data_IF_932614396594
#
_entry.id   IF_932614396594
#
_cell.length_a   1.000
_cell.length_b   1.000
_cell.length_c   1.000
_cell.angle_alpha   90.00
_cell.angle_beta   90.00
_cell.angle_gamma   90.00
#
_symmetry.space_group_name_H-M   'P 1'
#
loop_
_entity.id
_entity.type
_entity.pdbx_description
1 polymer ?
#
# COMPACT_ATOMS: atom_id res chain seq x y z
N UNK A 1 41.21 -14.66 -1.60
CA UNK A 1 40.54 -13.54 -0.26
C UNK A 1 39.62 -14.09 0.05
N UNK A 2 39.57 -14.87 1.17
CA UNK A 2 38.20 -16.24 2.46
C UNK A 2 38.29 -14.85 3.42
N UNK A 3 37.35 -14.10 3.33
CA UNK A 3 36.69 -13.16 4.71
C UNK A 3 36.72 -14.16 5.54
N UNK A 4 37.06 -14.18 6.59
CA UNK A 4 36.92 -14.93 8.00
C UNK A 4 35.12 -15.14 7.86
N UNK A 5 34.65 -16.13 8.47
CA UNK A 5 33.12 -16.13 8.26
C UNK A 5 32.66 -15.69 9.35
N UNK A 6 33.13 -15.04 10.67
CA UNK A 6 32.02 -14.46 11.52
C UNK A 6 32.40 -12.82 10.79
N UNK A 7 33.00 -12.38 9.88
CA UNK A 7 32.99 -10.68 9.45
C UNK A 7 31.24 -11.02 8.67
N UNK A 8 31.04 -12.05 7.62
CA UNK A 8 30.06 -12.62 6.99
C UNK A 8 28.57 -12.56 7.74
N UNK A 9 28.77 -13.39 8.82
CA UNK A 9 27.80 -13.19 9.95
C UNK A 9 27.34 -11.89 10.64
N UNK A 10 28.46 -10.85 10.81
CA UNK A 10 27.83 -9.77 11.68
C UNK A 10 27.58 -8.60 10.77
N UNK A 11 27.82 -8.80 9.00
CA UNK A 11 27.04 -8.64 8.34
C UNK A 11 26.13 -8.55 7.93
N UNK A 12 26.08 -10.13 7.82
CA UNK A 12 23.93 -10.27 8.00
C UNK A 12 23.24 -9.64 8.85
N UNK A 13 23.76 -9.52 9.80
CA UNK A 13 23.25 -9.35 11.26
C UNK A 13 22.75 -7.92 10.78
N UNK A 14 24.11 -6.87 10.90
CA UNK A 14 23.81 -5.78 10.89
C UNK A 14 22.53 -5.52 9.61
N UNK A 15 23.01 -5.96 8.68
CA UNK A 15 22.10 -5.51 7.44
C UNK A 15 20.75 -5.79 7.72
N UNK A 16 20.17 -7.12 8.96
CA UNK A 16 18.94 -7.41 9.25
C UNK A 16 18.31 -6.29 9.74
N UNK A 17 18.92 -6.03 10.94
CA UNK A 17 18.48 -5.25 12.11
C UNK A 17 18.16 -3.73 11.47
N UNK A 18 18.97 -3.14 10.69
CA UNK A 18 19.02 -1.88 9.68
C UNK A 18 17.70 -2.36 8.96
N UNK A 19 17.35 -2.94 8.03
CA UNK A 19 16.27 -3.56 7.40
C UNK A 19 15.34 -3.53 8.14
N UNK A 20 15.53 -4.32 9.09
CA UNK A 20 13.95 -4.37 9.90
C UNK A 20 13.58 -2.87 10.44
N UNK A 21 14.59 -2.57 11.49
CA UNK A 21 14.29 -1.14 11.52
C UNK A 21 13.38 -0.17 10.62
N UNK A 22 13.97 -0.14 9.19
CA UNK A 22 13.36 0.78 8.24
C UNK A 22 11.61 0.11 7.92
N UNK A 23 11.45 -0.62 7.77
CA UNK A 23 10.48 -1.76 7.69
C UNK A 23 9.35 -1.68 9.22
N UNK A 24 10.17 -1.02 9.71
CA UNK A 24 9.54 -0.78 11.27
C UNK A 24 8.94 0.39 11.20
N UNK A 25 9.45 1.29 10.45
CA UNK A 25 9.64 2.63 10.65
C UNK A 25 8.56 3.42 9.72
N UNK A 26 8.58 2.47 8.42
CA UNK A 26 8.24 2.80 7.33
C UNK A 26 6.77 2.03 6.73
N UNK A 27 5.59 2.22 6.27
CA UNK A 27 4.44 1.22 6.04
C UNK A 27 4.01 2.10 4.56
N UNK A 28 5.05 2.59 3.49
CA UNK A 28 3.91 3.04 2.03
C UNK A 28 4.53 2.10 1.37
N UNK A 29 3.30 2.09 0.41
CA UNK A 29 3.07 1.52 -1.12
C UNK A 29 3.70 1.69 -1.91
N UNK A 30 5.48 1.85 -1.80
CA UNK A 30 6.42 2.10 -2.85
C UNK A 30 6.78 0.92 -3.47
N UNK A 31 7.37 0.67 -4.45
CA UNK A 31 8.45 -0.02 -4.85
C UNK A 31 9.37 -0.35 -3.88
N UNK A 32 9.95 0.63 -3.48
CA UNK A 32 11.24 0.33 -2.80
C UNK A 32 11.19 -0.44 -1.73
N UNK A 33 9.88 0.07 -0.86
CA UNK A 33 9.37 -0.05 0.14
C UNK A 33 9.26 -1.97 0.35
N UNK A 34 8.67 -2.41 -1.10
CA UNK A 34 8.35 -4.07 -1.49
C UNK A 34 9.93 -4.68 -1.34
N UNK A 35 10.44 -4.13 -2.06
CA UNK A 35 12.13 -4.47 -2.45
C UNK A 35 12.98 -4.63 -0.78
N UNK A 36 12.53 -3.51 -0.42
CA UNK A 36 13.00 -3.75 1.28
C UNK A 36 12.47 -5.20 2.25
N UNK A 37 11.26 -5.40 1.47
CA UNK A 37 10.69 -6.75 2.04
C UNK A 37 11.49 -8.07 1.62
N UNK A 38 11.62 -7.74 0.32
CA UNK A 38 12.17 -8.93 -0.27
C UNK A 38 13.63 -8.98 0.27
N UNK A 39 14.43 -8.26 0.40
CA UNK A 39 15.66 -8.13 0.81
C UNK A 39 15.52 -8.27 2.66
N UNK A 40 14.52 -7.99 2.99
CA UNK A 40 14.46 -8.91 4.64
C UNK A 40 14.48 -10.07 4.35
N UNK A 41 13.40 -10.99 3.58
CA UNK A 41 13.84 -12.23 3.58
C UNK A 41 14.41 -13.07 2.97
N UNK A 42 15.16 -12.30 2.38
CA UNK A 42 16.52 -13.05 1.46
C UNK A 42 17.81 -13.24 2.77
N UNK A 43 17.71 -12.30 3.02
CA UNK A 43 19.14 -11.87 3.72
C UNK A 43 18.89 -12.80 5.35
N UNK A 44 17.73 -12.49 5.92
CA UNK A 44 16.75 -13.30 6.95
C UNK A 44 17.14 -14.53 6.75
N UNK A 45 17.12 -15.42 5.42
CA UNK A 45 17.09 -16.63 5.12
C UNK A 45 18.83 -17.17 4.85
N UNK A 46 19.29 -15.85 4.34
CA UNK A 46 21.19 -16.07 4.63
C UNK A 46 21.86 -16.44 6.20
N UNK A 47 20.88 -15.62 6.98
CA UNK A 47 21.07 -15.43 8.54
C UNK A 47 21.03 -16.46 9.16
N UNK A 48 20.01 -17.00 8.62
CA UNK A 48 19.51 -18.43 9.47
C UNK A 48 20.20 -19.40 8.87
N UNK A 49 20.89 -19.60 8.09
CA UNK A 49 22.21 -20.90 7.12
C UNK A 49 23.06 -20.41 7.57
N UNK A 50 23.34 -18.95 7.96
CA UNK A 50 24.71 -18.71 9.03
C UNK A 50 24.76 -18.86 10.00
N UNK A 51 24.01 -18.80 11.00
CA UNK A 51 23.55 -19.20 12.20
C UNK A 51 23.42 -20.79 12.53
N UNK A 52 22.75 -21.37 11.79
CA UNK A 52 23.30 -23.13 11.55
C UNK A 52 24.50 -23.41 11.16
N UNK A 53 25.37 -23.12 10.20
CA UNK A 53 26.55 -23.90 9.85
C UNK A 53 27.41 -23.02 11.07
N UNK A 54 27.83 -21.99 11.52
CA UNK A 54 28.83 -21.26 12.22
C UNK A 54 27.78 -20.80 13.73
N UNK A 55 26.57 -20.61 13.83
CA UNK A 55 26.29 -20.75 15.29
C UNK A 55 25.87 -22.02 16.39
N UNK A 56 25.68 -23.22 15.53
CA UNK A 56 25.59 -24.04 16.40
C UNK A 56 26.57 -24.96 16.79
N UNK A 57 27.92 -24.87 15.79
CA UNK A 57 28.91 -25.18 16.35
C UNK A 57 29.43 -24.61 17.34
N UNK A 58 29.57 -23.46 17.43
CA UNK A 58 30.01 -22.48 18.69
C UNK A 58 28.97 -22.53 19.88
N UNK A 59 27.68 -22.40 19.81
CA UNK A 59 26.89 -22.35 20.43
C UNK A 59 26.91 -24.63 21.43
N UNK A 60 27.29 -25.05 20.91
CA UNK A 60 27.47 -26.08 21.57
C UNK A 60 28.85 -26.43 22.01
N UNK A 61 29.68 -25.63 21.36
CA UNK A 61 30.73 -25.59 22.09
C UNK A 61 30.77 -24.94 23.40
N UNK A 62 30.31 -23.85 23.37
CA UNK A 62 30.35 -22.78 24.42
C UNK A 62 29.07 -23.22 25.81
N UNK A 63 28.20 -24.56 25.36
CA UNK A 63 27.44 -24.43 26.63
C UNK A 63 28.11 -25.82 27.25
N UNK A 64 29.39 -26.50 26.57
CA UNK A 64 30.34 -27.62 27.20
C UNK A 64 31.49 -26.80 27.94
N UNK A 65 31.43 -25.28 28.08
CA UNK A 65 32.52 -25.36 28.60
C UNK A 65 32.02 -24.27 30.04
N UNK A 66 32.72 -24.32 31.31
CA UNK A 66 32.36 -23.86 32.55
C UNK A 66 31.98 -22.27 32.26
N UNK A 67 30.99 -21.89 33.05
CA UNK A 67 30.67 -20.21 32.87
C UNK A 67 29.79 -19.80 33.86
N UNK A 68 29.23 -18.66 34.39
CA UNK A 68 28.41 -18.43 35.23
C UNK A 68 27.22 -19.03 35.11
N UNK A 69 25.63 -19.22 35.96
CA UNK A 69 24.96 -19.70 35.35
C UNK A 69 23.81 -18.68 34.81
N UNK A 70 23.77 -16.93 34.95
CA UNK A 70 23.47 -16.31 34.06
C UNK A 70 23.90 -15.69 32.90
N UNK A 71 24.83 -16.37 32.29
CA UNK A 71 25.22 -16.38 30.79
C UNK A 71 24.78 -17.45 29.96
N UNK A 72 24.57 -18.98 31.16
CA UNK A 72 23.94 -19.76 30.15
C UNK A 72 22.64 -19.62 30.23
N UNK A 73 21.95 -18.99 31.31
CA UNK A 73 20.51 -18.76 31.09
C UNK A 73 20.03 -17.64 29.62
N UNK A 74 20.78 -16.74 29.78
CA UNK A 74 20.77 -15.95 28.19
C UNK A 74 20.82 -16.34 26.81
N UNK A 75 22.31 -17.07 26.70
CA UNK A 75 22.48 -18.38 25.98
C UNK A 75 21.27 -18.90 25.33
N UNK A 76 20.31 -19.80 26.30
CA UNK A 76 19.53 -20.28 26.53
C UNK A 76 18.08 -19.52 25.96
N UNK A 77 17.56 -18.23 26.45
CA UNK A 77 16.55 -17.61 25.89
C UNK A 77 16.90 -16.87 24.58
N UNK A 78 18.59 -16.71 24.62
CA UNK A 78 18.72 -15.91 22.89
C UNK A 78 18.18 -17.50 21.46
N UNK A 79 18.50 -18.46 22.10
CA UNK A 79 18.43 -19.82 21.94
C UNK A 79 17.09 -19.90 20.92
N UNK A 80 16.09 -19.81 22.32
CA UNK A 80 14.72 -20.42 22.41
C UNK A 80 14.15 -19.45 21.25
N UNK A 81 14.35 -17.89 21.65
CA UNK A 81 14.09 -16.39 20.87
C UNK A 81 14.22 -16.59 19.82
N UNK A 82 15.91 -17.15 18.91
CA UNK A 82 15.91 -16.89 17.62
C UNK A 82 15.42 -18.43 17.07
N UNK A 83 15.13 -19.85 17.48
CA UNK A 83 14.36 -20.85 17.05
C UNK A 83 12.55 -20.25 16.74
N UNK A 84 12.11 -19.39 17.91
CA UNK A 84 10.71 -18.78 17.60
C UNK A 84 10.81 -17.38 16.18
N UNK A 85 11.90 -16.88 16.18
CA UNK A 85 11.85 -15.89 14.86
C UNK A 85 11.96 -16.84 13.84
N UNK A 86 12.79 -17.79 13.47
CA UNK A 86 12.87 -17.93 12.68
C UNK A 86 11.85 -18.69 12.04
N UNK A 87 11.36 -19.52 13.27
CA UNK A 87 9.81 -20.44 12.94
C UNK A 87 8.71 -19.54 12.24
N UNK A 88 8.40 -18.62 13.14
CA UNK A 88 7.38 -17.36 12.70
C UNK A 88 7.98 -16.57 11.19
N UNK A 89 9.17 -16.44 11.36
CA UNK A 89 9.75 -15.79 9.72
C UNK A 89 9.07 -17.01 8.51
N UNK A 90 8.91 -18.35 8.48
CA UNK A 90 9.10 -19.16 7.45
C UNK A 90 7.31 -18.78 7.65
N UNK A 91 6.99 -19.42 8.25
CA UNK A 91 5.27 -19.22 8.40
C UNK A 91 4.63 -17.74 7.96
N UNK A 92 5.29 -16.84 8.41
CA UNK A 92 4.92 -15.45 7.75
C UNK A 92 5.48 -15.17 6.09
N UNK A 93 6.63 -16.01 6.12
CA UNK A 93 7.22 -15.85 4.09
C UNK A 93 5.90 -16.62 3.35
N UNK A 94 5.06 -17.28 3.51
CA UNK A 94 3.86 -17.69 2.95
C UNK A 94 2.78 -17.34 3.27
N UNK A 95 2.27 -16.63 4.85
CA UNK A 95 0.94 -15.97 5.29
C UNK A 95 1.01 -14.93 4.62
N UNK A 96 2.00 -13.78 4.51
CA UNK A 96 2.35 -12.77 4.28
C UNK A 96 1.63 -12.20 6.06
N UNK A 97 1.70 -10.50 5.73
CA UNK A 97 1.03 -9.62 6.77
C UNK A 97 0.30 -9.36 7.03
N UNK A 98 -1.01 -9.70 6.39
CA UNK A 98 -2.16 -9.29 5.74
C UNK A 98 -2.98 -9.07 7.76
N UNK A 99 -3.88 -8.33 7.95
CA UNK A 99 -4.63 -8.29 9.14
C UNK A 99 -4.88 -9.57 9.91
N UNK A 100 -5.11 -10.68 9.49
CA UNK A 100 -5.32 -11.45 10.46
C UNK A 100 -4.41 -12.29 11.07
N UNK A 101 -2.76 -12.40 10.56
CA UNK A 101 -1.46 -12.28 10.63
C UNK A 101 -1.11 -11.69 11.90
N UNK A 102 -1.62 -10.46 11.81
CA UNK A 102 -0.76 -9.44 13.09
C UNK A 102 -0.28 -10.13 14.20
N UNK A 103 -0.71 -10.62 14.64
CA UNK A 103 -0.66 -11.55 16.05
C UNK A 103 1.31 -12.26 15.73
N UNK A 104 1.29 -13.06 14.62
CA UNK A 104 2.03 -13.66 14.33
C UNK A 104 3.37 -12.98 13.86
N UNK A 105 3.13 -12.16 13.09
CA UNK A 105 3.69 -10.86 13.01
C UNK A 105 4.76 -9.91 14.33
N UNK A 106 3.72 -9.77 14.97
CA UNK A 106 4.36 -9.45 16.50
C UNK A 106 4.73 -10.57 17.16
N UNK A 107 4.25 -11.52 17.05
CA UNK A 107 5.86 -12.58 17.84
C UNK A 107 6.80 -12.88 17.06
N UNK A 108 6.74 -12.77 15.72
CA UNK A 108 8.02 -12.71 14.82
C UNK A 108 9.27 -11.37 15.39
N UNK A 109 8.42 -9.97 15.67
CA UNK A 109 9.23 -9.04 16.08
C UNK A 109 9.85 -9.20 17.25
N UNK A 110 8.54 -9.78 18.54
CA UNK A 110 8.96 -9.31 19.58
C UNK A 110 10.15 -10.38 19.92
N UNK A 111 10.16 -12.05 19.58
CA UNK A 111 11.38 -13.33 19.62
C UNK A 111 12.21 -12.50 19.20
N UNK A 112 12.85 -12.07 18.37
CA UNK A 112 14.07 -11.31 17.19
C UNK A 112 14.38 -10.43 18.17
N UNK A 113 13.79 -9.78 18.59
CA UNK A 113 14.01 -8.35 19.54
C UNK A 113 14.45 -8.95 21.42
N UNK A 114 14.02 -10.11 21.55
CA UNK A 114 14.42 -10.69 22.73
C UNK A 114 15.91 -11.34 22.73
N UNK A 115 15.78 -12.09 20.97
CA UNK A 115 17.09 -12.99 21.09
C UNK A 115 18.45 -11.70 20.97
N UNK A 116 18.36 -10.49 20.19
CA UNK A 116 19.03 -9.51 20.22
C UNK A 116 19.62 -9.13 22.07
N UNK A 117 18.44 -8.84 22.47
CA UNK A 117 18.99 -8.49 23.79
C UNK A 117 19.13 -9.53 24.48
N UNK A 118 19.07 -10.82 24.77
CA UNK A 118 19.41 -12.05 25.17
C UNK A 118 21.13 -12.16 24.87
N UNK A 119 21.79 -12.15 23.80
CA UNK A 119 22.92 -11.97 22.89
C UNK A 119 23.64 -11.06 23.93
N UNK A 120 23.04 -9.46 23.95
CA UNK A 120 24.30 -8.44 24.54
C UNK A 120 24.11 -9.20 26.13
N UNK A 121 22.97 -9.59 26.51
CA UNK A 121 22.92 -10.09 27.97
C UNK A 121 24.13 -11.18 28.39
N UNK A 122 24.25 -11.73 27.42
CA UNK A 122 25.49 -13.23 27.40
C UNK A 122 26.55 -12.63 27.47
N UNK A 123 27.14 -11.73 26.44
CA UNK A 123 28.28 -11.04 26.30
C UNK A 123 28.30 -10.09 27.44
N UNK A 124 27.34 -9.23 28.11
CA UNK A 124 27.65 -8.55 29.39
C UNK A 124 28.36 -9.80 30.63
N UNK A 125 27.36 -11.10 31.05
CA UNK A 125 27.49 -12.05 31.89
C UNK A 125 28.63 -12.12 31.67
N UNK A 126 29.69 -12.30 31.12
CA UNK A 126 30.93 -13.10 30.72
C UNK A 126 31.56 -12.34 30.69
N UNK A 127 31.54 -10.89 30.63
CA UNK A 127 32.19 -9.93 31.46
C UNK A 127 33.33 -8.98 30.40
N UNK A 128 32.79 -9.26 29.04
CA UNK A 128 33.21 -8.56 28.04
C UNK A 128 31.98 -7.05 28.11
N UNK A 129 32.05 -6.29 29.44
CA UNK A 129 31.37 -5.58 29.45
C UNK A 129 31.14 -4.10 28.20
N UNK A 130 32.14 -4.09 27.76
CA UNK A 130 32.02 -2.76 27.05
C UNK A 130 31.37 -3.19 25.23
N UNK A 131 31.47 -4.57 25.05
CA UNK A 131 31.14 -5.33 23.80
C UNK A 131 29.32 -5.40 24.02
N UNK A 132 29.25 -5.79 25.28
CA UNK A 132 27.72 -6.20 25.38
C UNK A 132 27.28 -4.94 25.26
N UNK A 133 27.39 -3.59 25.93
CA UNK A 133 26.82 -2.32 26.20
C UNK A 133 26.68 -2.00 24.40
N UNK A 134 27.78 -1.85 23.53
CA UNK A 134 27.51 -1.28 22.65
C UNK A 134 26.43 -2.24 22.32
N UNK A 135 26.48 -3.45 21.62
CA UNK A 135 25.43 -4.65 21.38
C UNK A 135 24.26 -3.78 21.92
N UNK A 136 23.92 -3.63 23.21
CA UNK A 136 22.34 -3.29 23.80
C UNK A 136 22.37 -1.43 23.46
N UNK A 137 22.94 -0.74 23.14
CA UNK A 137 22.91 0.71 22.81
C UNK A 137 23.05 0.50 21.19
N UNK A 138 22.93 -0.53 20.55
CA UNK A 138 22.88 -0.46 18.93
C UNK A 138 21.41 -0.94 19.14
N UNK A 139 20.54 -1.84 19.58
CA UNK A 139 19.89 -2.52 20.22
C UNK A 139 18.41 -1.52 20.00
N UNK A 140 19.02 -0.48 21.24
CA UNK A 140 18.10 0.13 21.35
C UNK A 140 17.66 1.53 20.88
N UNK A 141 18.82 1.77 19.81
CA UNK A 141 19.35 2.96 18.50
C UNK A 141 17.73 2.25 17.57
N UNK A 142 18.26 0.78 17.28
CA UNK A 142 16.91 0.02 16.70
C UNK A 142 15.58 -0.26 16.68
N UNK A 143 15.00 0.10 18.11
CA UNK A 143 14.02 0.19 18.27
C UNK A 143 13.57 1.70 18.59
N UNK A 144 14.29 2.76 19.03
CA UNK A 144 14.03 4.18 19.13
C UNK A 144 13.98 4.54 17.82
N UNK A 145 14.45 4.12 16.28
CA UNK A 145 14.24 4.63 15.12
C UNK A 145 13.03 4.73 14.83
N UNK A 146 12.09 3.14 14.71
CA UNK A 146 10.83 2.95 14.28
C UNK A 146 9.89 3.97 15.01
N UNK A 147 10.32 3.97 16.60
CA UNK A 147 9.34 4.53 17.75
C UNK A 147 9.21 6.19 17.07
N UNK A 148 10.41 6.45 16.68
CA UNK A 148 10.26 7.77 16.95
C UNK A 148 9.90 8.62 15.29
N UNK A 149 10.26 7.76 14.07
CA UNK A 149 9.55 7.74 13.25
C UNK A 149 7.84 7.79 13.23
N UNK A 150 7.30 7.01 13.82
CA UNK A 150 5.82 6.72 14.46
C UNK A 150 5.02 7.79 15.03
N UNK A 151 5.89 7.85 16.44
CA UNK A 151 5.80 9.32 17.46
C UNK A 151 5.77 10.47 16.44
N UNK A 152 6.69 10.91 15.96
CA UNK A 152 6.67 12.12 14.97
C UNK A 152 5.22 12.00 14.19
N UNK A 153 4.70 11.01 13.05
CA UNK A 153 3.96 10.87 12.05
C UNK A 153 2.48 10.93 12.74
N UNK A 154 2.49 10.12 14.19
CA UNK A 154 1.36 10.70 15.25
C UNK A 154 0.95 12.02 15.52
N UNK A 155 1.76 13.03 15.64
CA UNK A 155 1.78 14.40 16.17
C UNK A 155 2.00 15.26 14.99
N UNK A 156 2.13 14.73 13.66
CA UNK A 156 2.72 15.55 12.28
C UNK A 156 1.58 14.79 11.73
N UNK A 157 0.26 14.47 11.53
CA UNK A 157 -0.13 13.33 10.34
C UNK A 157 -0.32 14.39 8.79
N UNK A 158 -0.01 13.66 8.00
CA UNK A 158 -0.08 13.78 6.54
C UNK A 158 -1.49 14.69 6.30
N UNK A 159 -1.18 15.80 5.23
CA UNK A 159 -3.06 16.24 4.66
C UNK A 159 -3.67 14.66 4.66
N UNK A 160 -3.34 14.15 3.87
CA UNK A 160 -4.07 13.01 3.06
C UNK A 160 -4.54 12.03 4.07
N UNK A 161 -3.63 12.15 5.69
CA UNK A 161 -4.50 11.39 6.64
C UNK A 161 -5.57 12.09 7.54
N UNK A 162 -5.93 12.88 7.35
CA UNK A 162 -7.22 13.37 7.82
C UNK A 162 -8.02 13.69 7.20
N UNK A 163 -9.34 13.05 6.78
CA UNK A 163 -10.47 13.19 6.51
C UNK A 163 -11.60 14.02 7.36
N UNK A 164 -11.72 15.54 6.76
CA UNK A 164 -12.67 16.58 7.53
C UNK A 164 -13.67 16.37 7.18
N UNK A 165 -14.49 15.92 8.06
CA UNK A 165 -16.22 16.06 7.61
C UNK A 165 -17.38 17.34 8.19
N UNK A 166 -18.37 17.44 7.16
CA UNK A 166 -19.14 18.53 7.30
C UNK A 166 -19.74 18.09 8.54
N UNK A 167 -19.93 19.39 9.48
CA UNK A 167 -20.78 19.54 10.91
C UNK A 167 -22.19 18.53 10.41
N UNK A 168 -22.66 18.83 9.37
CA UNK A 168 -24.18 18.46 9.21
C UNK A 168 -24.09 17.14 8.08
N UNK A 169 -25.19 16.47 7.89
CA UNK A 169 -25.33 15.60 6.21
C UNK A 169 -25.47 16.35 5.31
N UNK A 170 -25.59 16.31 3.81
CA UNK A 170 -26.01 16.84 3.11
C UNK A 170 -27.60 16.41 3.05
N UNK A 171 -28.36 17.42 2.89
CA UNK A 171 -29.84 17.37 2.91
C UNK A 171 -30.56 16.25 1.34
N UNK A 172 -29.76 16.39 0.33
CA UNK A 172 -30.38 15.88 -0.66
C UNK A 172 -28.72 15.55 -1.88
N UNK A 173 -28.93 14.66 -2.43
CA UNK A 173 -27.89 14.77 -3.23
C UNK A 173 -27.13 16.09 -3.67
N UNK A 174 -27.50 17.08 -4.79
CA UNK A 174 -27.42 17.72 -5.13
C UNK A 174 -26.61 19.15 -4.10
N UNK A 175 -26.81 18.97 -3.07
CA UNK A 175 -25.92 19.74 -1.95
C UNK A 175 -24.73 19.30 -1.13
N UNK A 176 -24.83 17.38 -1.72
CA UNK A 176 -23.57 16.56 -1.47
C UNK A 176 -22.53 16.72 -3.03
N UNK A 177 -22.90 17.24 -3.96
CA UNK A 177 -22.38 16.77 -5.24
C UNK A 177 -21.11 17.79 -5.04
N UNK A 178 -20.16 17.26 -6.02
CA UNK A 178 -18.84 18.38 -5.76
C UNK A 178 -19.32 19.37 -6.89
N UNK A 179 -20.45 20.46 -6.77
CA UNK A 179 -21.06 21.60 -7.57
C UNK A 179 -21.48 21.43 -8.82
N UNK A 180 -22.07 21.54 -9.60
CA UNK A 180 -22.94 21.89 -10.60
C UNK A 180 -21.92 22.02 -12.01
N UNK A 181 -20.68 22.64 -11.67
CA UNK A 181 -20.01 22.77 -13.02
C UNK A 181 -18.56 21.57 -12.82
N UNK A 182 -18.89 20.27 -12.42
CA UNK A 182 -18.61 19.03 -12.35
C UNK A 182 -18.89 18.18 -13.60
N UNK A 183 -18.08 17.69 -14.16
CA UNK A 183 -19.30 16.31 -15.07
C UNK A 183 -19.88 15.34 -14.82
N UNK A 184 -19.77 15.15 -13.19
CA UNK A 184 -19.89 14.39 -12.51
C UNK A 184 -21.38 14.09 -11.77
N UNK A 185 -21.72 15.93 -11.43
CA UNK A 185 -22.65 16.44 -10.93
C UNK A 185 -24.29 15.66 -10.92
N UNK A 186 -24.96 14.95 -10.08
CA UNK A 186 -24.35 15.39 -8.22
C UNK A 186 -24.00 14.14 -7.81
N UNK A 187 -22.97 13.61 -8.49
CA UNK A 187 -22.12 12.91 -7.73
C UNK A 187 -21.10 13.99 -7.14
N UNK A 188 -20.32 13.42 -5.74
CA UNK A 188 -19.19 13.95 -4.66
C UNK A 188 -18.03 13.39 -5.69
N UNK A 189 -17.84 12.98 -6.10
CA UNK A 189 -16.81 12.03 -7.14
C UNK A 189 -16.04 13.19 -7.55
N UNK A 190 -14.58 13.11 -8.04
CA UNK A 190 -13.83 14.55 -8.36
C UNK A 190 -12.42 13.59 -8.72
N UNK A 191 -12.38 14.35 -10.08
CA UNK A 191 -10.94 13.63 -10.73
C UNK A 191 -9.97 14.89 -10.57
N UNK A 192 -8.42 14.72 -11.24
CA UNK A 192 -7.74 15.50 -10.87
C UNK A 192 -8.18 16.37 -12.87
N UNK A 193 -8.53 17.98 -11.58
CA UNK A 193 -9.27 18.80 -12.68
C UNK A 193 -10.65 18.87 -13.32
N UNK A 194 -11.30 17.91 -12.80
CA UNK A 194 -12.63 17.73 -13.03
C UNK A 194 -13.07 17.13 -14.39
N UNK A 195 -12.35 16.30 -14.87
CA UNK A 195 -11.86 15.66 -16.48
C UNK A 195 -12.29 13.95 -16.09
N UNK A 196 -12.68 13.94 -17.64
CA UNK A 196 -13.54 12.48 -17.82
C UNK A 196 -11.89 11.69 -18.34
N UNK A 197 -12.43 10.70 -17.87
CA UNK A 197 -11.10 9.33 -17.26
C UNK A 197 -11.49 8.70 -18.97
N UNK A 198 -10.07 8.02 -19.76
CA UNK A 198 -10.39 7.42 -21.01
C UNK A 198 -11.13 6.11 -20.54
N UNK A 199 -11.92 5.95 -21.25
CA UNK A 199 -12.68 4.58 -21.38
C UNK A 199 -11.67 3.10 -21.16
N UNK A 200 -10.45 2.97 -21.42
CA UNK A 200 -9.43 1.90 -21.29
C UNK A 200 -9.09 1.59 -19.86
N UNK A 201 -8.99 3.01 -19.16
CA UNK A 201 -8.25 2.65 -17.92
C UNK A 201 -9.73 1.70 -16.92
N UNK A 202 -10.47 1.86 -17.53
CA UNK A 202 -11.44 0.65 -16.19
C UNK A 202 -11.61 -0.79 -16.44
N UNK A 203 -10.93 -0.83 -17.41
CA UNK A 203 -11.47 -2.50 -18.49
C UNK A 203 -10.31 -2.99 -18.32
N UNK A 204 -9.02 -3.18 -17.53
CA UNK A 204 -8.00 -4.06 -17.38
C UNK A 204 -7.98 -4.61 -16.01
N UNK A 205 -8.83 -4.95 -15.34
CA UNK A 205 -8.69 -5.20 -14.06
C UNK A 205 -8.54 -7.20 -14.05
N UNK A 206 -9.04 -7.35 -15.16
CA UNK A 206 -8.18 -8.82 -15.51
C UNK A 206 -7.24 -8.53 -16.24
N UNK A 207 -6.04 -7.77 -16.50
CA UNK A 207 -4.77 -7.48 -16.19
C UNK A 207 -3.89 -7.94 -15.63
N UNK A 208 -4.25 -7.55 -13.93
CA UNK A 208 -4.04 -7.44 -12.70
C UNK A 208 -3.89 -9.08 -12.51
N UNK A 209 -4.73 -9.51 -12.94
CA UNK A 209 -4.71 -11.68 -12.67
C UNK A 209 -4.20 -12.04 -13.90
N UNK A 210 -4.56 -12.09 -15.39
CA UNK A 210 -3.72 -12.40 -16.19
C UNK A 210 -2.48 -12.79 -16.74
N UNK A 211 -2.02 -11.60 -16.14
CA UNK A 211 -0.05 -11.15 -16.25
C UNK A 211 0.41 -12.20 -14.81
N UNK A 212 -0.29 -13.30 -14.02
CA UNK A 212 0.16 -13.81 -12.89
C UNK A 212 0.65 -13.34 -12.06
N UNK A 213 0.43 -12.28 -11.85
CA UNK A 213 1.06 -11.19 -10.52
C UNK A 213 -0.23 -11.16 -9.55
N UNK A 214 -1.41 -11.17 -10.01
CA UNK A 214 -2.58 -11.04 -8.59
C UNK A 214 -3.67 -11.99 -8.98
N UNK A 215 -3.18 -13.50 -8.95
CA UNK A 215 -4.29 -13.78 -9.34
C UNK A 215 -5.32 -14.57 -8.44
N UNK A 216 -5.37 -14.65 -7.38
CA UNK A 216 -5.96 -14.99 -6.62
C UNK A 216 -7.34 -14.08 -5.74
N UNK A 217 -6.42 -12.78 -6.31
CA UNK A 217 -6.99 -11.80 -5.29
C UNK A 217 -8.09 -11.10 -6.48
N UNK A 218 -7.60 -11.34 -8.04
CA UNK A 218 -8.22 -11.67 -8.88
C UNK A 218 -10.10 -12.31 -8.70
N UNK A 219 -9.54 -13.63 -8.34
CA UNK A 219 -10.85 -14.46 -8.23
C UNK A 219 -11.72 -13.79 -7.29
N UNK A 220 -11.00 -13.70 -5.80
CA UNK A 220 -11.77 -13.50 -4.90
C UNK A 220 -12.84 -12.02 -5.99
N UNK A 221 -12.29 -11.13 -6.44
CA UNK A 221 -12.70 -10.20 -6.83
C UNK A 221 -13.76 -10.48 -7.76
N UNK A 222 -13.96 -11.40 -8.29
CA UNK A 222 -14.53 -12.05 -9.94
C UNK A 222 -16.19 -12.01 -9.14
N UNK A 223 -15.89 -12.69 -7.75
CA UNK A 223 -17.72 -13.03 -7.43
C UNK A 223 -17.80 -12.25 -5.50
N UNK A 224 -17.08 -11.01 -5.99
CA UNK A 224 -17.67 -9.81 -4.71
C UNK A 224 -18.73 -9.19 -5.20
N UNK A 225 -19.62 -8.46 -4.48
CA UNK A 225 -20.29 -7.43 -4.49
C UNK A 225 -19.93 -6.10 -5.67
N UNK A 226 -18.91 -5.95 -5.26
CA UNK A 226 -17.43 -4.88 -6.19
C UNK A 226 -17.75 -5.16 -7.56
N UNK A 227 -17.41 -6.58 -7.82
CA UNK A 227 -17.61 -6.94 -9.25
C UNK A 227 -19.17 -6.28 -9.79
N UNK A 228 -19.60 -6.41 -8.82
CA UNK A 228 -21.39 -7.11 -9.48
C UNK A 228 -22.13 -6.19 -9.18
N UNK A 229 -21.37 -4.55 -8.78
CA UNK A 229 -22.33 -3.30 -8.21
C UNK A 229 -22.43 -2.65 -9.36
N UNK A 230 -22.32 -2.41 -10.81
CA UNK A 230 -22.62 -2.03 -12.17
C UNK A 230 -24.12 -2.75 -12.63
N UNK A 231 -24.24 -2.51 -14.18
CA UNK A 231 -25.33 -3.02 -14.54
C UNK A 231 -25.12 -4.95 -15.11
N UNK A 232 -24.07 -5.13 -14.65
CA UNK A 232 -23.79 -6.87 -14.32
C UNK A 232 -25.11 -7.19 -13.20
N UNK A 233 -25.67 -6.82 -12.73
CA UNK A 233 -26.53 -6.80 -11.20
C UNK A 233 -28.29 -6.45 -11.89
N UNK A 234 -28.68 -7.48 -12.16
CA UNK A 234 -30.12 -7.35 -13.15
C UNK A 234 -31.14 -6.39 -11.86
N UNK A 235 -31.00 -6.29 -10.73
CA UNK A 235 -31.73 -5.64 -9.56
C UNK A 235 -31.26 -4.04 -9.54
N UNK A 236 -29.68 -4.04 -9.65
CA UNK A 236 -29.29 -2.06 -9.81
C UNK A 236 -29.90 -1.60 -11.20
N UNK A 237 -29.82 -2.92 -12.40
CA UNK A 237 -30.25 -2.38 -13.85
C UNK A 237 -31.39 -1.97 -13.80
N UNK A 238 -32.40 -2.87 -13.20
CA UNK A 238 -33.79 -2.65 -13.28
C UNK A 238 -34.20 -0.74 -12.35
N UNK A 239 -33.43 -1.14 -11.25
CA UNK A 239 -33.60 0.15 -10.37
C UNK A 239 -33.17 1.70 -11.28
N UNK A 240 -31.64 1.32 -12.06
CA UNK A 240 -31.38 2.53 -12.69
C UNK A 240 -31.99 2.54 -13.78
N UNK A 241 -32.50 1.96 -14.78
CA UNK A 241 -33.65 2.30 -16.29
C UNK A 241 -34.82 2.44 -15.99
N UNK A 242 -35.29 1.97 -14.80
CA UNK A 242 -36.86 2.63 -14.29
C UNK A 242 -36.30 4.59 -13.48
N UNK A 243 -35.14 4.42 -12.74
CA UNK A 243 -35.35 5.80 -12.34
C UNK A 243 -34.88 6.97 -13.88
N UNK A 244 -34.12 6.50 -14.48
CA UNK A 244 -33.51 6.68 -16.02
C UNK A 244 -34.81 7.46 -17.01
N UNK A 245 -35.56 6.51 -17.00
CA UNK A 245 -37.01 6.28 -17.89
C UNK A 245 -38.09 7.61 -17.27
N UNK A 246 -38.21 7.73 -15.87
CA UNK A 246 -39.03 8.38 -15.53
C UNK A 246 -38.81 9.99 -14.83
N UNK A 247 -37.13 9.76 -14.56
CA UNK A 247 -36.52 11.41 -13.87
C UNK A 247 -35.47 11.80 -14.81
N UNK A 248 -35.15 11.17 -15.46
CA UNK A 248 -33.66 11.30 -16.81
C UNK A 248 -32.38 11.03 -15.95
N UNK A 249 -31.40 10.96 -16.85
CA UNK A 249 -30.38 10.40 -16.65
C UNK A 249 -29.20 10.95 -15.28
N UNK A 250 -29.47 12.22 -15.40
CA UNK A 250 -28.75 13.45 -14.42
C UNK A 250 -28.69 12.83 -12.81
N UNK A 251 -29.99 12.44 -12.36
CA UNK A 251 -30.10 11.83 -10.86
C UNK A 251 -29.32 10.53 -10.57
N UNK A 252 -29.67 10.02 -11.89
CA UNK A 252 -28.35 8.42 -11.65
C UNK A 252 -27.05 8.91 -11.45
N UNK A 253 -26.67 9.73 -11.99
CA UNK A 253 -25.23 10.11 -11.76
C UNK A 253 -24.52 9.89 -10.17
N UNK A 254 -25.46 10.60 -9.25
CA UNK A 254 -25.21 10.19 -7.80
C UNK A 254 -25.17 8.50 -7.24
N UNK A 255 -26.02 7.56 -8.23
CA UNK A 255 -25.48 6.06 -7.99
C UNK A 255 -24.31 5.69 -8.43
N UNK A 256 -24.07 6.03 -9.41
CA UNK A 256 -23.19 5.82 -10.19
C UNK A 256 -21.39 6.36 -9.70
N UNK A 257 -21.36 7.16 -8.86
CA UNK A 257 -20.34 7.49 -8.42
C UNK A 257 -19.94 6.41 -7.26
N UNK A 258 -20.97 5.96 -6.38
CA UNK A 258 -20.60 4.14 -6.06
C UNK A 258 -20.53 3.30 -7.00
N UNK A 259 -21.53 2.88 -7.66
CA UNK A 259 -21.82 1.64 -8.59
C UNK A 259 -20.92 1.86 -9.85
N UNK A 260 -20.95 2.61 -10.31
CA UNK A 260 -21.07 2.67 -12.12
C UNK A 260 -19.77 3.80 -12.59
N UNK A 261 -18.26 3.59 -11.76
CA UNK A 261 -17.13 4.26 -12.11
C UNK A 261 -16.77 4.52 -13.58
N UNK A 262 -16.48 3.45 -14.22
CA UNK A 262 -16.49 2.88 -15.42
C UNK A 262 -17.67 3.54 -16.43
N UNK A 263 -18.86 3.89 -15.99
CA UNK A 263 -20.11 4.76 -16.73
C UNK A 263 -19.62 6.28 -16.21
N UNK A 264 -19.52 7.09 -15.12
CA UNK A 264 -19.97 7.97 -14.64
C UNK A 264 -18.44 8.60 -15.69
N UNK A 265 -17.51 7.80 -14.78
CA UNK A 265 -16.09 8.39 -15.55
C UNK A 265 -15.80 9.12 -16.43
N UNK A 266 -16.19 8.44 -16.70
CA UNK A 266 -16.13 8.21 -18.61
C UNK A 266 -16.99 9.31 -19.31
N UNK A 267 -17.85 9.92 -18.67
CA UNK A 267 -19.19 10.29 -19.12
C UNK A 267 -20.40 9.64 -19.87
N UNK A 268 -20.11 8.65 -20.04
CA UNK A 268 -21.13 8.12 -20.53
C UNK A 268 -22.97 7.99 -19.74
N UNK A 269 -22.45 8.24 -18.55
CA UNK A 269 -24.01 8.57 -17.29
C UNK A 269 -25.01 9.45 -17.97
N UNK A 270 -24.62 10.18 -18.88
CA UNK A 270 -25.53 11.10 -19.86
C UNK A 270 -26.24 10.38 -20.67
N UNK A 271 -25.81 9.39 -21.52
CA UNK A 271 -26.61 8.77 -22.37
C UNK A 271 -27.49 7.42 -21.34
N UNK A 272 -28.78 7.28 -21.63
CA UNK A 272 -29.51 6.49 -21.21
C UNK A 272 -28.85 5.21 -21.08
N UNK A 273 -29.02 4.38 -20.08
CA UNK A 273 -28.43 2.95 -19.51
C UNK A 273 -28.73 2.07 -20.91
N UNK A 274 -30.03 2.00 -20.93
CA UNK A 274 -30.61 0.70 -21.76
C UNK A 274 -30.32 0.82 -23.03
N UNK A 275 -29.38 1.94 -23.58
CA UNK A 275 -28.92 2.18 -25.10
C UNK A 275 -27.47 1.33 -25.13
N UNK A 276 -26.64 1.37 -24.22
CA UNK A 276 -25.40 1.03 -23.93
C UNK A 276 -25.06 0.06 -22.53
N UNK A 277 -26.19 -0.61 -22.37
CA UNK A 277 -26.26 -1.93 -21.59
C UNK A 277 -24.82 -2.98 -21.29
N UNK A 278 -24.73 -3.42 -23.00
CA UNK A 278 -23.63 -4.18 -23.17
C UNK A 278 -22.27 -3.78 -23.19
N UNK A 279 -22.58 -2.75 -23.12
CA UNK A 279 -20.82 -1.87 -22.84
C UNK A 279 -19.81 -2.66 -22.26
N UNK A 280 -18.61 -2.83 -22.44
CA UNK A 280 -17.65 -3.33 -21.36
C UNK A 280 -17.58 -2.50 -20.21
N UNK A 281 -17.94 -1.11 -19.89
CA UNK A 281 -18.00 -0.26 -18.49
C UNK A 281 -19.12 -0.02 -18.24
N UNK A 282 -20.46 -0.59 -18.73
CA UNK A 282 -21.45 -0.92 -17.95
C UNK A 282 -21.37 -2.25 -17.31
N UNK A 283 -20.32 -3.15 -17.72
CA UNK A 283 -20.52 -4.60 -17.05
C UNK A 283 -18.74 -4.41 -16.22
N UNK A 284 -18.23 -3.63 -15.84
CA UNK A 284 -17.06 -3.51 -15.16
C UNK A 284 -17.26 -3.42 -13.74
N UNK A 285 -18.21 -3.07 -13.41
CA UNK A 285 -18.25 -2.62 -11.74
C UNK A 285 -17.30 -1.70 -11.32
N UNK A 286 -16.67 -2.31 -9.83
CA UNK A 286 -15.84 -1.38 -9.02
C UNK A 286 -14.99 -2.38 -9.50
N UNK A 287 -13.84 -2.18 -10.27
CA UNK A 287 -12.92 -2.62 -10.84
C UNK A 287 -11.77 -2.35 -9.81
N UNK A 288 -10.18 -3.13 -10.30
CA UNK A 288 -8.78 -3.42 -9.08
C UNK A 288 -8.40 -1.79 -9.13
N UNK A 289 -8.62 -1.26 -10.86
CA UNK A 289 -8.38 0.02 -10.87
C UNK A 289 -8.96 1.47 -10.38
N UNK A 290 -10.54 1.26 -9.97
CA UNK A 290 -11.31 2.40 -9.06
C UNK A 290 -10.79 2.28 -7.97
N UNK A 291 -9.89 1.56 -6.67
CA UNK A 291 -9.85 1.39 -5.41
C UNK A 291 -8.46 1.72 -5.39
N UNK A 292 -7.53 1.18 -6.13
CA UNK A 292 -6.38 2.05 -6.57
C UNK A 292 -5.75 2.87 -6.99
N UNK A 293 -6.89 3.72 -7.62
CA UNK A 293 -6.56 5.21 -8.13
C UNK A 293 -7.20 6.24 -7.26
N UNK A 294 -7.49 5.83 -6.46
CA UNK A 294 -8.42 6.62 -5.10
C UNK A 294 -6.90 7.37 -4.49
N UNK A 295 -6.54 9.02 -4.20
CA UNK A 295 -5.43 9.29 -3.63
C UNK A 295 -6.07 10.37 -2.47
N UNK A 296 -7.29 10.81 -2.19
CA UNK A 296 -7.41 11.40 -1.24
C UNK A 296 -9.11 11.55 -1.00
N UNK A 297 -9.70 11.05 0.13
CA UNK A 297 -10.94 11.04 0.69
C UNK A 297 -11.26 12.13 1.30
N UNK A 298 -11.73 12.79 0.57
CA UNK A 298 -12.12 14.54 0.80
C UNK A 298 -13.13 14.68 2.18
N UNK A 299 -14.18 13.68 2.37
CA UNK A 299 -14.79 13.43 3.82
C UNK A 299 -15.20 12.21 3.50
N UNK A 300 -15.72 11.48 4.65
CA UNK A 300 -16.74 10.32 4.65
C UNK A 300 -18.77 10.74 5.09
N UNK A 301 -18.81 11.59 4.21
CA UNK A 301 -20.18 12.08 4.08
C UNK A 301 -20.49 11.88 3.00
N UNK A 302 -21.47 10.95 3.02
CA UNK A 302 -22.40 11.38 1.32
C UNK A 302 -21.92 9.90 0.30
N UNK A 303 -21.68 10.14 -0.90
CA UNK A 303 -21.10 9.33 -2.11
C UNK A 303 -19.86 9.47 -1.77
N UNK A 304 -19.22 8.58 -2.84
CA UNK A 304 -17.44 8.97 -3.17
C UNK A 304 -17.13 9.82 -3.40
N UNK A 305 -15.77 10.05 -2.55
CA UNK A 305 -15.14 11.32 -2.27
C UNK A 305 -13.97 11.19 -2.52
N UNK A 306 -13.53 10.62 -3.21
CA UNK A 306 -11.89 10.53 -3.84
C UNK A 306 -11.31 11.41 -5.07
N UNK A 307 -10.56 11.98 -5.00
CA UNK A 307 -9.77 13.02 -5.72
C UNK A 307 -8.44 11.68 -5.72
N UNK A 308 -7.73 12.18 -7.07
CA UNK A 308 -6.30 11.72 -7.50
C UNK A 308 -5.25 12.99 -7.72
N UNK A 309 -3.93 12.30 -7.24
CA UNK A 309 -2.74 13.50 -7.84
C UNK A 309 -2.29 13.11 -9.32
N UNK A 310 -1.50 14.46 -9.44
CA UNK A 310 -1.01 15.23 -10.72
C UNK A 310 -0.07 13.58 -10.79
N UNK A 311 -0.28 12.82 -11.71
CA UNK A 311 1.05 12.10 -12.59
C UNK A 311 1.49 13.54 -13.34
N UNK A 312 2.91 13.64 -12.79
CA UNK A 312 3.94 14.26 -13.64
C UNK A 312 3.86 13.25 -14.84
N UNK A 313 3.01 13.77 -16.36
CA UNK A 313 3.73 13.02 -17.33
C UNK A 313 5.48 13.77 -17.38
N UNK A 314 6.25 12.85 -17.52
CA UNK A 314 7.39 12.82 -18.48
C UNK A 314 7.63 13.28 -20.01
N UNK A 315 7.34 14.14 -19.97
CA UNK A 315 7.36 14.20 -21.75
C UNK A 315 9.44 14.98 -21.44
N UNK A 316 9.91 14.39 -22.28
CA UNK A 316 10.99 14.32 -22.83
C UNK A 316 11.50 15.32 -23.84
N UNK A 317 11.21 16.68 -23.56
CA UNK A 317 11.77 17.32 -24.83
C UNK A 317 12.85 18.38 -24.00
N UNK A 318 14.04 18.09 -24.93
CA UNK A 318 15.42 18.45 -24.20
C UNK A 318 15.21 19.96 -24.72
N UNK A 319 14.39 20.86 -23.62
CA UNK A 319 15.18 22.17 -23.46
C UNK A 319 14.22 23.26 -22.68
N UNK A 320 14.89 23.33 -21.58
CA UNK A 320 14.69 24.93 -20.68
C UNK A 320 13.76 24.53 -19.36
N UNK A 321 14.56 24.41 -18.24
CA UNK A 321 13.95 24.32 -16.81
C UNK A 321 13.23 25.40 -16.68
N UNK A 322 12.17 25.43 -16.44
CA UNK A 322 11.08 25.98 -15.66
C UNK A 322 10.12 25.39 -14.80
N UNK A 323 10.68 25.21 -13.51
CA UNK A 323 10.00 24.40 -12.16
C UNK A 323 8.70 25.42 -11.94
N UNK A 324 7.19 25.10 -12.71
CA UNK A 324 6.61 26.01 -12.07
C UNK A 324 5.22 25.25 -11.02
N UNK A 325 5.59 26.17 -10.02
CA UNK A 325 4.84 26.02 -8.60
C UNK A 325 3.82 25.72 -8.56
N UNK A 326 2.68 24.30 -8.10
CA UNK A 326 1.36 24.63 -8.20
C UNK A 326 0.82 25.63 -6.93
N UNK A 327 0.66 26.80 -7.08
CA UNK A 327 -0.03 27.27 -6.26
C UNK A 327 -1.77 27.56 -6.63
N UNK A 328 -2.39 27.54 -5.25
CA UNK A 328 -3.86 27.03 -5.66
C UNK A 328 -4.76 28.44 -5.50
N UNK A 329 -4.55 29.17 -6.99
CA UNK A 329 -5.28 30.43 -7.24
C UNK A 329 -6.11 30.03 -8.25
N UNK A 330 -7.56 30.43 -8.13
CA UNK A 330 -8.49 30.53 -9.10
C UNK A 330 -8.20 31.11 -10.27
N UNK A 331 -8.48 30.42 -11.44
CA UNK A 331 -8.09 30.72 -12.87
C UNK A 331 -9.57 30.94 -13.04
N UNK A 332 -10.16 32.10 -12.97
CA UNK A 332 -11.08 32.70 -13.91
C UNK A 332 -11.34 32.58 -15.09
N UNK A 333 -12.07 31.89 -15.73
CA UNK A 333 -12.96 31.70 -16.88
C UNK A 333 -11.70 32.52 -18.19
N UNK A 334 -11.53 31.49 -18.98
CA UNK A 334 -11.13 31.98 -20.24
C UNK A 334 -10.97 30.48 -21.43
N UNK A 335 -12.14 31.01 -21.83
CA UNK A 335 -12.37 29.92 -22.79
C UNK A 335 -10.96 29.55 -24.23
N UNK A 336 -10.58 28.25 -24.50
CA UNK A 336 -9.63 27.85 -25.50
C UNK A 336 -10.34 27.92 -27.22
N UNK A 337 -10.67 28.90 -28.07
CA UNK A 337 -10.55 28.59 -29.64
C UNK A 337 -9.76 27.28 -30.02
N UNK A 338 -10.08 26.79 -30.95
CA UNK A 338 -9.66 25.67 -32.07
C UNK A 338 -8.22 25.64 -32.07
N UNK A 339 -8.23 24.12 -32.15
CA UNK A 339 -6.86 23.59 -32.63
C UNK A 339 -6.41 22.26 -33.33
N UNK A 340 -6.10 21.84 -34.18
CA UNK A 340 -6.63 20.72 -35.21
C UNK A 340 -5.88 19.20 -34.67
N UNK A 341 -6.14 18.12 -34.99
CA UNK A 341 -6.02 17.09 -34.90
C UNK A 341 -4.73 16.65 -34.95
N UNK A 342 -4.31 15.60 -33.46
CA UNK A 342 -3.03 14.95 -33.92
C UNK A 342 -3.19 13.69 -34.74
N UNK A 343 -2.36 13.14 -35.68
CA UNK A 343 -2.23 11.80 -35.86
C UNK A 343 -1.78 11.15 -35.07
N UNK A 344 -2.25 9.63 -35.39
CA UNK A 344 -1.73 8.43 -34.66
C UNK A 344 -0.74 7.92 -34.89
N UNK A 345 0.22 7.37 -34.06
CA UNK A 345 1.35 6.86 -34.18
C UNK A 345 1.51 5.72 -33.37
N UNK A 346 1.25 4.49 -33.84
CA UNK A 346 1.52 3.01 -33.37
C UNK A 346 2.70 2.92 -33.21
N UNK A 347 3.32 2.39 -31.36
CA UNK A 347 3.97 1.54 -31.03
C UNK A 347 3.68 0.34 -30.23
N UNK A 348 3.69 -0.39 -30.63
CA UNK A 348 3.68 -1.94 -30.52
C UNK A 348 4.92 -2.26 -29.28
N UNK A 349 5.08 -2.62 -28.42
CA UNK A 349 6.07 -3.47 -27.51
C UNK A 349 6.25 -4.77 -27.29
N UNK A 350 7.40 -5.64 -27.62
CA UNK A 350 8.10 -6.61 -27.68
C UNK A 350 7.96 -6.55 -25.67
#
# INVERSE_FOLDING_TARGET
MTRSPGVLLRAALALEVANAAYLAAFDSPTIFYHVQVVVHVAAGALLVVLLAWHGIPWLVRRFRLPGPASARAMLALMTASALCAAGTALALAVTGTASRWRPLLALHVASSVVALAAAAGAVLTQGERLRGRRGAALLALAIAFPLGVRGLRALLPPHVATIENPKAPPATPFTEGAGEGTPFFPSSVRTVGDRLIPHDFFLESKACGNKGCHPDITAQWESSMHHFSSFNNQWYRKSIEYMQEVVGTKPSKWCGGCHDQAVLLTGRMDTPIKDQIDTPQAQAGIGCLVCHSIVHVKDTMGQTAPSRPCTTTWSGSTRGRTRRRCSSRSIASRAPSSAPPATRSTSTCR
#
